data_IF_808635479395
#
_entry.id   IF_808635479395
#
_cell.length_a   1.000
_cell.length_b   1.000
_cell.length_c   1.000
_cell.angle_alpha   90.00
_cell.angle_beta   90.00
_cell.angle_gamma   90.00
#
_symmetry.space_group_name_H-M   'P 1'
#
loop_
_entity.id
_entity.type
_entity.pdbx_description
1 polymer ?
#
# COMPACT_ATOMS: atom_id res chain seq x y z
N UNK A 1 -3.13 16.96 3.52
CA UNK A 1 -2.84 15.62 3.43
C UNK A 1 -2.00 14.75 3.52
N UNK A 2 -1.23 14.65 2.57
CA UNK A 2 0.19 14.08 2.07
C UNK A 2 1.04 14.22 2.63
N UNK A 3 1.75 15.86 2.85
CA UNK A 3 2.72 17.03 3.52
C UNK A 3 2.31 16.78 4.68
N UNK A 4 1.42 16.28 5.82
CA UNK A 4 1.79 16.15 7.11
C UNK A 4 1.60 14.21 6.88
N UNK A 5 1.07 13.74 6.27
CA UNK A 5 1.31 12.27 6.60
C UNK A 5 2.77 12.16 5.91
N UNK A 6 3.84 12.51 5.08
CA UNK A 6 5.06 12.38 4.69
C UNK A 6 5.87 13.04 6.31
N UNK A 7 5.73 14.06 7.06
CA UNK A 7 6.40 14.93 8.34
C UNK A 7 6.06 13.21 9.00
N UNK A 8 4.92 13.27 9.62
CA UNK A 8 4.51 12.01 10.42
C UNK A 8 5.33 10.36 9.94
N UNK A 9 5.58 10.21 9.01
CA UNK A 9 6.53 8.77 8.29
C UNK A 9 7.73 8.93 9.36
N UNK A 10 8.44 10.52 8.52
CA UNK A 10 9.58 10.66 8.97
C UNK A 10 9.81 10.70 10.38
N UNK A 11 9.22 11.30 10.96
CA UNK A 11 8.91 11.64 12.68
C UNK A 11 8.54 9.92 12.97
N UNK A 12 8.44 9.15 12.52
CA UNK A 12 7.88 8.06 13.15
C UNK A 12 9.17 7.07 13.18
N UNK A 13 9.53 7.09 12.17
CA UNK A 13 11.40 6.75 12.02
C UNK A 13 12.35 7.33 13.02
N UNK A 14 12.17 8.65 13.65
CA UNK A 14 12.85 9.43 14.68
C UNK A 14 12.58 8.41 15.95
N UNK A 15 11.36 8.34 15.98
CA UNK A 15 10.38 7.72 16.76
C UNK A 15 10.95 6.23 17.58
N UNK A 16 11.01 5.61 16.79
CA UNK A 16 11.25 3.78 16.70
C UNK A 16 12.08 3.47 15.66
N UNK A 17 13.22 2.80 15.67
CA UNK A 17 13.80 2.26 14.31
C UNK A 17 14.30 0.51 14.93
N UNK A 18 13.63 -0.51 14.42
CA UNK A 18 13.63 -1.73 14.81
C UNK A 18 14.95 -1.78 14.18
N UNK A 19 15.97 -1.78 14.42
CA UNK A 19 17.44 -2.06 13.47
C UNK A 19 17.58 -4.20 12.83
N UNK A 20 17.66 -3.67 11.68
CA UNK A 20 17.82 -4.75 10.45
C UNK A 20 16.35 -5.13 10.22
N UNK A 21 14.93 -4.31 10.03
CA UNK A 21 14.02 -4.56 10.22
C UNK A 21 13.60 -3.29 8.95
N UNK A 22 13.97 -3.23 7.96
CA UNK A 22 13.75 -2.21 7.07
C UNK A 22 12.05 -2.28 6.36
N UNK A 23 11.73 -3.65 5.97
CA UNK A 23 10.73 -3.49 5.73
C UNK A 23 9.70 -3.34 7.15
N UNK A 24 10.03 -3.61 8.16
CA UNK A 24 8.63 -3.18 9.32
C UNK A 24 9.22 -1.79 9.32
N UNK A 25 9.63 -1.30 9.38
CA UNK A 25 10.53 0.44 9.67
C UNK A 25 8.92 1.10 8.77
N UNK A 26 9.27 0.59 7.29
CA UNK A 26 8.71 0.93 6.44
C UNK A 26 7.34 1.24 6.62
N UNK A 27 7.04 0.27 6.96
CA UNK A 27 5.45 -0.09 6.75
C UNK A 27 4.81 0.03 7.98
N UNK A 28 5.40 0.31 9.32
CA UNK A 28 4.98 1.39 10.51
C UNK A 28 5.00 2.62 10.12
N UNK A 29 6.26 3.17 9.38
CA UNK A 29 5.99 4.69 9.61
C UNK A 29 4.97 5.27 8.41
N UNK A 30 4.72 4.23 7.12
CA UNK A 30 3.60 4.48 6.29
C UNK A 30 2.56 4.41 7.06
N UNK A 31 2.10 3.61 7.86
CA UNK A 31 0.50 3.05 8.83
C UNK A 31 0.95 4.40 10.05
N UNK A 32 1.57 4.55 10.61
CA UNK A 32 1.44 5.80 11.66
C UNK A 32 1.44 7.09 10.84
N UNK A 33 2.08 7.28 9.76
CA UNK A 33 2.07 8.72 8.52
C UNK A 33 0.65 9.10 8.44
N UNK A 34 -0.13 7.80 7.43
CA UNK A 34 -1.81 7.75 7.41
C UNK A 34 -2.35 8.03 8.20
N UNK A 35 -2.74 7.26 10.06
CA UNK A 35 -3.32 7.58 10.46
C UNK A 35 -2.92 8.80 11.97
N UNK A 36 -2.05 9.41 11.35
CA UNK A 36 -2.28 10.81 11.93
C UNK A 36 -2.13 11.84 10.82
N UNK A 37 -1.80 11.26 10.20
CA UNK A 37 -2.92 12.52 8.82
C UNK A 37 -4.55 12.59 8.81
N UNK A 38 -4.99 11.89 8.93
CA UNK A 38 -6.35 11.68 9.02
C UNK A 38 -6.84 12.53 10.80
N UNK A 39 -5.89 11.81 11.40
CA UNK A 39 -6.03 12.93 12.56
C UNK A 39 -5.64 14.48 12.96
N UNK A 40 -5.02 14.44 12.13
CA UNK A 40 -4.53 15.84 11.91
C UNK A 40 -5.27 16.59 10.88
N UNK A 41 -6.11 16.35 10.00
CA UNK A 41 -7.14 16.72 9.21
C UNK A 41 -7.99 17.18 9.91
N UNK A 42 -8.28 15.95 10.90
CA UNK A 42 -9.58 16.14 11.27
C UNK A 42 -9.61 17.12 12.80
N UNK A 43 -8.63 17.35 13.46
CA UNK A 43 -8.54 18.44 14.30
C UNK A 43 -8.35 19.67 13.50
N UNK A 44 -7.70 20.26 12.53
CA UNK A 44 -7.43 21.29 11.75
C UNK A 44 -8.92 21.66 11.25
N UNK A 45 -9.26 20.95 10.29
CA UNK A 45 -10.14 20.99 9.23
C UNK A 45 -11.56 20.37 9.62
N UNK A 46 -11.52 20.06 10.33
CA UNK A 46 -12.97 18.87 10.74
C UNK A 46 -13.10 18.04 10.60
N UNK A 47 -14.16 16.84 11.36
CA UNK A 47 -14.43 15.58 10.95
C UNK A 47 -15.27 15.40 9.56
N UNK A 48 -16.06 16.04 8.96
CA UNK A 48 -16.75 16.70 7.89
C UNK A 48 -16.31 17.25 6.76
N UNK A 49 -14.76 17.88 6.71
CA UNK A 49 -13.80 18.59 6.04
C UNK A 49 -13.73 17.73 4.75
N UNK A 50 -13.88 18.59 3.34
CA UNK A 50 -13.59 18.26 1.68
C UNK A 50 -12.17 18.05 1.93
N UNK A 51 -11.48 18.10 2.46
CA UNK A 51 -9.87 18.26 3.03
C UNK A 51 -9.63 16.88 3.33
N UNK A 52 -10.36 15.95 4.61
CA UNK A 52 -10.68 15.28 5.12
C UNK A 52 -10.60 13.93 4.11
N UNK A 53 -11.33 14.31 3.61
CA UNK A 53 -12.53 13.48 3.24
C UNK A 53 -12.30 13.13 1.47
N UNK A 54 -11.21 14.51 0.75
CA UNK A 54 -10.44 13.85 -0.48
C UNK A 54 -9.32 13.12 -0.12
N UNK A 55 -8.57 13.20 0.89
CA UNK A 55 -7.13 12.51 1.73
C UNK A 55 -7.58 10.95 1.83
N UNK A 56 -8.70 10.87 2.15
CA UNK A 56 -9.72 9.48 2.87
C UNK A 56 -9.92 8.57 1.52
N UNK A 57 -10.49 9.20 0.41
CA UNK A 57 -10.26 8.70 -1.21
C UNK A 57 -9.21 8.70 -1.84
N UNK A 58 -8.11 9.17 -1.31
CA UNK A 58 -6.96 9.40 -1.82
C UNK A 58 -6.29 8.17 -1.34
N UNK A 59 -6.64 7.40 -0.32
CA UNK A 59 -5.94 6.20 0.40
C UNK A 59 -6.96 4.96 -0.19
N UNK A 60 -8.18 4.74 -0.07
CA UNK A 60 -9.52 4.24 -1.07
C UNK A 60 -8.79 3.98 -1.86
N UNK A 61 -8.43 4.43 -3.07
CA UNK A 61 -7.90 4.73 -4.38
C UNK A 61 -6.99 4.01 -4.70
N UNK A 62 -5.66 4.57 -3.74
CA UNK A 62 -4.63 3.47 -3.56
C UNK A 62 -4.56 2.25 -2.98
N UNK A 63 -5.41 2.18 -1.72
CA UNK A 63 -5.86 0.82 -1.66
C UNK A 63 -6.69 -0.21 -2.40
N UNK A 64 -7.48 0.37 -3.09
CA UNK A 64 -7.79 -0.69 -4.75
C UNK A 64 -6.70 -0.59 -5.30
N UNK A 65 -6.47 0.01 -5.94
CA UNK A 65 -5.23 -0.27 -6.84
C UNK A 65 -4.04 -1.09 -6.63
N UNK A 66 -3.49 -1.51 -5.05
CA UNK A 66 -2.76 -1.80 -4.38
C UNK A 66 -3.13 -3.48 -4.21
N UNK A 67 -4.51 -3.73 -4.38
CA UNK A 67 -5.05 -5.10 -3.78
C UNK A 67 -5.27 -5.47 -5.30
N UNK A 68 -5.45 -4.81 -6.50
CA UNK A 68 -5.47 -4.87 -7.56
C UNK A 68 -4.07 -5.95 -8.34
N UNK A 69 -3.06 -4.45 -8.04
CA UNK A 69 -1.99 -5.46 -8.29
C UNK A 69 -1.41 -6.77 -7.49
N UNK A 70 -2.02 -6.99 -6.62
CA UNK A 70 -1.78 -8.15 -5.58
C UNK A 70 -2.78 -9.06 -6.32
N UNK A 71 -3.71 -9.53 -6.55
CA UNK A 71 -4.46 -10.41 -7.29
C UNK A 71 -3.59 -10.44 -8.62
N UNK A 72 -3.39 -9.26 -9.47
CA UNK A 72 -2.34 -9.44 -10.14
C UNK A 72 -0.94 -10.09 -10.27
N UNK A 73 -0.17 -10.03 -8.99
CA UNK A 73 0.58 -11.31 -8.75
C UNK A 73 0.43 -12.42 -8.93
N UNK A 74 -0.62 -12.42 -7.79
CA UNK A 74 -1.61 -13.83 -7.49
C UNK A 74 -1.76 -15.05 -9.29
N UNK A 75 -2.03 -13.78 -10.15
CA UNK A 75 -2.73 -14.69 -11.23
C UNK A 75 -0.93 -15.01 -12.22
N UNK A 76 0.29 -14.01 -12.10
CA UNK A 76 0.93 -14.42 -12.53
C UNK A 76 2.13 -15.18 -11.83
N UNK A 77 1.53 -15.73 -10.65
CA UNK A 77 2.05 -16.89 -10.06
C UNK A 77 1.72 -18.08 -10.57
N UNK A 78 0.35 -18.17 -10.94
CA UNK A 78 -0.36 -18.97 -11.70
C UNK A 78 0.09 -19.40 -12.82
N UNK A 79 0.28 -18.15 -13.99
CA UNK A 79 0.98 -18.24 -14.88
C UNK A 79 1.96 -18.98 -15.21
N UNK A 80 3.60 -19.22 -14.57
CA UNK A 80 4.29 -18.99 -13.99
C UNK A 80 4.25 -21.10 -13.79
N UNK A 81 3.40 -21.32 -12.82
CA UNK A 81 3.75 -22.40 -12.46
C UNK A 81 2.82 -23.48 -14.27
N UNK A 82 2.02 -22.88 -14.33
CA UNK A 82 1.39 -23.72 -15.63
C UNK A 82 2.15 -23.87 -17.05
N UNK A 83 2.98 -22.91 -16.85
CA UNK A 83 4.33 -22.48 -17.87
C UNK A 83 5.69 -23.42 -17.75
N UNK A 84 5.86 -23.79 -16.45
CA UNK A 84 7.27 -24.37 -16.05
C UNK A 84 7.81 -25.05 -17.05
N UNK A 85 7.04 -25.73 -18.00
CA UNK A 85 7.13 -26.79 -18.54
C UNK A 85 7.73 -26.59 -20.25
N UNK A 86 6.65 -25.19 -20.29
CA UNK A 86 7.00 -25.12 -21.80
C UNK A 86 8.22 -24.81 -22.08
N UNK A 87 8.52 -23.84 -23.65
CA UNK A 87 9.29 -23.19 -24.47
C UNK A 87 9.74 -21.71 -24.05
N UNK A 88 10.73 -21.28 -23.81
CA UNK A 88 11.14 -19.78 -22.78
C UNK A 88 10.20 -18.61 -24.13
N UNK A 89 10.37 -18.92 -25.29
CA UNK A 89 9.40 -17.60 -26.19
C UNK A 89 7.63 -17.59 -25.79
N UNK A 90 7.17 -19.07 -25.87
CA UNK A 90 5.66 -19.18 -25.40
C UNK A 90 5.69 -19.17 -23.64
N UNK A 91 6.30 -18.88 -23.02
CA UNK A 91 6.26 -18.18 -21.48
C UNK A 91 6.50 -17.17 -21.72
N UNK A 92 7.22 -16.38 -22.30
CA UNK A 92 7.47 -14.65 -22.23
C UNK A 92 6.49 -14.09 -23.08
N UNK A 93 5.67 -14.71 -23.88
CA UNK A 93 4.21 -14.07 -24.52
C UNK A 93 2.92 -14.76 -23.60
N UNK A 94 2.86 -15.55 -22.89
CA UNK A 94 2.01 -15.79 -21.80
C UNK A 94 2.27 -14.76 -21.06
N UNK A 95 3.22 -14.99 -20.30
CA UNK A 95 3.53 -13.72 -19.46
C UNK A 95 3.26 -12.04 -19.67
N UNK A 96 3.46 -12.03 -20.27
CA UNK A 96 3.36 -10.87 -21.42
C UNK A 96 1.79 -10.38 -21.44
N UNK A 97 1.24 -11.16 -21.84
CA UNK A 97 -0.27 -11.05 -21.93
C UNK A 97 -0.95 -10.81 -20.94
N UNK A 98 -0.41 -11.80 -19.70
CA UNK A 98 -0.88 -11.69 -18.22
C UNK A 98 -0.83 -10.36 -17.54
N UNK A 99 0.43 -9.61 -18.00
CA UNK A 99 0.52 -8.36 -17.25
C UNK A 99 -0.07 -7.44 -18.62
N UNK A 100 -0.05 -7.69 -19.26
CA UNK A 100 -1.50 -6.84 -20.14
C UNK A 100 -2.59 -6.59 -19.89
N UNK A 101 -2.97 -7.89 -19.22
CA UNK A 101 -4.64 -8.26 -18.74
C UNK A 101 -4.36 -7.40 -17.49
N UNK A 102 -3.51 -7.40 -16.71
CA UNK A 102 -3.78 -6.64 -15.16
C UNK A 102 -3.66 -4.95 -15.55
N UNK A 103 -2.78 -4.85 -16.99
CA UNK A 103 -2.92 -3.64 -16.74
C UNK A 103 -4.55 -3.20 -17.38
N UNK A 104 -4.75 -3.81 -18.77
CA UNK A 104 -6.29 -3.01 -18.89
C UNK A 104 -6.88 -3.76 -17.90
N UNK A 105 -7.21 -4.29 -17.29
CA UNK A 105 -8.60 -4.23 -16.30
C UNK A 105 -8.19 -3.30 -15.18
N UNK A 106 -7.24 -2.14 -15.05
CA UNK A 106 -7.11 -1.20 -14.00
C UNK A 106 -8.05 0.21 -14.12
N UNK A 107 -8.53 -0.13 -15.96
CA UNK A 107 -9.82 0.83 -16.48
C UNK A 107 -11.20 0.28 -16.06
N UNK A 108 -11.18 -0.93 -14.91
CA UNK A 108 -12.70 -1.65 -14.91
C UNK A 108 -12.84 -1.45 -13.45
N UNK A 109 -11.90 -0.77 -12.88
CA UNK A 109 -11.53 -0.14 -11.54
C UNK A 109 -12.60 1.35 -11.32
N UNK A 110 -13.39 1.59 -9.98
CA UNK A 110 -13.84 2.57 -9.74
C UNK A 110 -13.22 3.56 -9.24
N UNK A 111 -12.25 4.03 -9.26
CA UNK A 111 -11.69 4.97 -8.01
C UNK A 111 -12.19 6.20 -8.24
N UNK A 112 -12.24 7.36 -6.86
CA UNK A 112 -12.52 8.36 -7.06
C UNK A 112 -12.05 9.24 -7.76
N UNK A 113 -11.04 9.26 -8.13
CA UNK A 113 -10.11 10.57 -8.85
C UNK A 113 -9.12 9.23 -9.83
N UNK A 114 -10.31 8.77 -10.89
CA UNK A 114 -10.00 8.03 -12.22
C UNK A 114 -8.30 8.29 -13.07
N UNK A 115 -8.47 9.69 -13.08
CA UNK A 115 -7.31 10.70 -13.72
C UNK A 115 -6.33 10.12 -13.26
N UNK A 116 -5.85 9.90 -11.84
CA UNK A 116 -4.60 9.71 -11.17
C UNK A 116 -4.26 8.29 -11.94
N UNK A 117 -4.91 7.41 -12.75
CA UNK A 117 -4.80 6.13 -12.57
C UNK A 117 -4.78 5.76 -14.10
N UNK A 118 -5.08 6.46 -15.00
CA UNK A 118 -5.33 6.87 -16.33
C UNK A 118 -3.87 6.55 -16.85
N UNK A 119 -3.42 5.81 -17.94
CA UNK A 119 -2.10 5.86 -18.50
C UNK A 119 -1.25 5.70 -17.61
N UNK A 120 -1.53 5.03 -16.66
CA UNK A 120 -0.13 5.04 -15.36
C UNK A 120 1.08 3.84 -16.15
N UNK A 121 0.65 2.74 -16.97
CA UNK A 121 1.93 2.26 -17.45
C UNK A 121 1.40 2.30 -18.78
N UNK A 122 1.54 3.41 -19.48
CA UNK A 122 1.31 4.07 -20.93
C UNK A 122 2.74 3.78 -21.12
N UNK A 123 3.88 4.27 -20.70
CA UNK A 123 5.03 4.77 -20.97
C UNK A 123 6.18 3.77 -20.99
N UNK A 124 5.94 2.72 -19.33
CA UNK A 124 6.91 2.05 -19.18
C UNK A 124 5.50 1.12 -18.04
N UNK A 125 5.64 -0.50 -18.87
CA UNK A 125 4.73 -1.43 -18.32
C UNK A 125 5.78 -1.83 -17.26
N UNK A 126 5.30 -2.23 -16.07
CA UNK A 126 5.48 -2.99 -14.84
C UNK A 126 5.78 -4.54 -15.30
N UNK A 127 7.53 -4.64 -14.62
CA UNK A 127 8.04 -6.05 -14.50
C UNK A 127 7.20 -6.78 -13.67
N UNK A 128 7.61 -8.28 -13.16
CA UNK A 128 7.58 -8.92 -12.34
C UNK A 128 7.79 -8.63 -10.56
N UNK A 129 8.83 -8.30 -10.07
CA UNK A 129 9.54 -7.40 -8.87
C UNK A 129 8.79 -6.28 -8.95
N UNK A 130 8.14 -5.42 -9.64
CA UNK A 130 7.14 -4.17 -9.27
C UNK A 130 5.49 -4.65 -8.54
N UNK A 131 5.12 -6.18 -9.12
CA UNK A 131 4.08 -6.96 -8.19
C UNK A 131 4.20 -7.25 -6.91
N UNK A 132 5.55 -7.47 -6.54
CA UNK A 132 6.26 -8.00 -5.12
C UNK A 132 6.00 -7.08 -4.36
N UNK A 133 6.29 -5.58 -4.34
CA UNK A 133 6.11 -4.86 -3.63
C UNK A 133 4.88 -4.26 -2.63
N UNK A 134 3.95 -5.10 -3.67
CA UNK A 134 2.03 -4.94 -3.16
C UNK A 134 1.92 -5.74 -2.15
N UNK A 135 2.61 -7.25 -2.28
CA UNK A 135 2.19 -8.31 -1.31
C UNK A 135 2.81 -7.81 0.22
N UNK A 136 3.67 -7.27 0.46
CA UNK A 136 4.61 -7.19 1.49
C UNK A 136 3.67 -5.93 2.43
N UNK A 137 2.96 -5.02 1.58
CA UNK A 137 2.48 -3.64 1.97
C UNK A 137 1.07 -4.01 2.83
N UNK A 138 0.35 -4.41 1.81
CA UNK A 138 -0.86 -5.33 2.42
C UNK A 138 -1.64 -5.28 3.74
N UNK A 139 -0.20 -6.64 3.63
CA UNK A 139 -0.22 -7.99 5.02
C UNK A 139 0.02 -6.64 6.27
N UNK A 140 1.33 -6.18 6.35
CA UNK A 140 1.66 -5.69 7.29
C UNK A 140 0.60 -4.00 8.16
N UNK A 141 -0.57 -3.70 7.08
CA UNK A 141 -0.88 -2.93 7.48
C UNK A 141 -2.23 -2.95 7.64
N UNK A 142 -2.72 -4.40 7.27
CA UNK A 142 -4.06 -4.93 8.24
C UNK A 142 -3.13 -5.41 9.42
N UNK A 143 -2.11 -6.06 9.69
CA UNK A 143 -1.66 -6.42 11.00
C UNK A 143 -1.84 -5.40 12.07
N UNK A 144 -1.24 -4.23 11.88
CA UNK A 144 -1.11 -2.94 11.87
C UNK A 144 -1.84 -2.42 12.96
N UNK A 145 -3.11 -2.38 11.91
CA UNK A 145 -4.43 -1.66 12.12
C UNK A 145 -5.40 -2.46 13.02
N UNK A 146 -5.16 -3.85 12.55
CA UNK A 146 -5.76 -4.59 13.82
C UNK A 146 -5.02 -4.62 15.18
N UNK A 147 -3.88 -4.58 15.70
CA UNK A 147 -3.19 -4.60 16.96
C UNK A 147 -3.31 -3.28 17.69
N UNK A 148 -3.49 -2.05 16.54
CA UNK A 148 -3.75 -1.31 16.85
C UNK A 148 -5.47 -0.92 17.54
N UNK A 149 -6.28 -1.24 16.91
CA UNK A 149 -7.75 -0.74 17.15
C UNK A 149 -7.93 -1.89 18.33
N UNK A 150 -7.88 -2.75 18.25
CA UNK A 150 -7.86 -4.46 19.23
C UNK A 150 -7.13 -4.17 20.68
N UNK A 151 -5.75 -3.83 21.02
CA UNK A 151 -5.04 -3.58 22.03
C UNK A 151 -5.40 -2.16 22.41
N UNK A 152 -4.86 -1.10 21.71
CA UNK A 152 -4.87 0.39 22.11
C UNK A 152 -6.33 1.02 22.12
N UNK A 153 -6.92 0.38 21.32
CA UNK A 153 -8.25 1.02 21.24
C UNK A 153 -8.17 2.60 19.62
N UNK A 154 -7.29 2.32 19.31
CA UNK A 154 -6.59 3.50 18.49
C UNK A 154 -5.89 4.29 18.56
N UNK A 155 -5.21 4.11 20.07
CA UNK A 155 -4.26 5.06 20.79
C UNK A 155 -2.93 4.86 19.53
N UNK A 156 -2.34 5.64 19.11
CA UNK A 156 -0.69 6.02 18.34
C UNK A 156 -0.43 5.64 19.45
N UNK A 157 -0.01 6.74 20.33
CA UNK A 157 0.88 6.95 21.09
C UNK A 157 1.31 5.97 22.12
N UNK A 158 0.11 5.09 22.55
CA UNK A 158 0.15 3.93 23.66
C UNK A 158 0.85 2.54 22.41
N UNK A 159 0.10 2.46 21.46
CA UNK A 159 1.11 1.69 20.18
C UNK A 159 2.54 1.81 19.72
N UNK A 160 2.55 3.39 19.72
CA UNK A 160 4.20 3.21 19.33
C UNK A 160 5.15 2.87 20.67
N UNK A 161 4.89 3.23 22.04
CA UNK A 161 5.43 2.91 23.46
C UNK A 161 5.38 2.00 23.29
N UNK A 162 4.09 0.78 23.42
CA UNK A 162 4.11 -1.05 23.04
C UNK A 162 5.43 -1.09 21.93
N UNK A 163 5.74 -0.88 21.17
CA UNK A 163 6.46 -1.70 20.01
C UNK A 163 7.98 -0.52 20.13
N UNK A 164 7.86 0.31 21.16
CA UNK A 164 9.54 0.63 21.51
C UNK A 164 9.83 -0.39 22.36
N UNK A 165 9.08 -0.72 23.44
CA UNK A 165 9.13 -2.00 24.19
C UNK A 165 9.72 -2.77 23.61
N UNK A 166 9.03 -3.29 22.80
CA UNK A 166 9.55 -5.17 21.87
C UNK A 166 10.84 -5.04 21.17
N UNK A 167 11.04 -3.52 20.79
CA UNK A 167 12.15 -3.05 19.65
C UNK A 167 13.17 -2.79 19.70
N UNK A 168 13.06 -2.44 21.39
CA UNK A 168 14.56 -1.47 21.90
C UNK A 168 15.34 -2.50 22.38
#
# INVERSE_FOLDING_TARGET
GQLAELIIHEMTHATLYAKSHVDFNENLASFVGEQGAIRFLTARDGASSEKLSQYIHSKEDYDLFSNHMLRGKLHLDSVYVHTDTMEIEKRKTLKAAAIDSIIVNLDTLSFFNQERFKDIYKFKKPNNAYFINFVRYDAMKKKMKMLMDRKFKGDIKAYLVYLKGKYS
#
